data_IF_341838748083
#
_entry.id   IF_341838748083
#
_cell.length_a   1.000
_cell.length_b   1.000
_cell.length_c   1.000
_cell.angle_alpha   90.00
_cell.angle_beta   90.00
_cell.angle_gamma   90.00
#
_symmetry.space_group_name_H-M   'P 1'
#
loop_
_entity.id
_entity.type
_entity.pdbx_description
1 polymer ?
#
# COMPACT_ATOMS: atom_id res chain seq x y z
N UNK A 1 -22.28 16.54 -13.58
CA UNK A 1 -21.59 17.45 -14.10
C UNK A 1 -20.48 16.82 -15.36
N UNK A 2 -20.45 16.87 -15.96
CA UNK A 2 -19.02 15.94 -17.33
C UNK A 2 -17.88 16.38 -16.79
N UNK A 3 -17.45 15.41 -16.13
CA UNK A 3 -15.70 15.19 -15.70
C UNK A 3 -14.91 15.12 -17.06
N UNK A 4 -13.90 16.14 -17.19
CA UNK A 4 -13.58 15.94 -18.89
C UNK A 4 -11.83 15.42 -18.03
N UNK A 5 -11.54 14.65 -18.69
CA UNK A 5 -9.87 14.22 -19.05
C UNK A 5 -9.25 15.30 -18.91
N UNK A 6 -7.84 14.39 -18.34
CA UNK A 6 -6.91 15.60 -17.76
C UNK A 6 -5.74 15.18 -18.96
N UNK A 7 -5.12 15.64 -19.47
CA UNK A 7 -4.00 15.51 -20.41
C UNK A 7 -2.79 14.46 -19.38
N UNK A 8 -2.34 13.32 -19.72
CA UNK A 8 -2.10 12.30 -19.45
C UNK A 8 0.02 12.43 -19.71
N UNK A 9 0.38 12.27 -19.02
CA UNK A 9 1.99 11.94 -19.19
C UNK A 9 2.15 10.39 -19.56
N UNK A 10 3.34 9.85 -19.80
CA UNK A 10 3.56 8.22 -20.17
C UNK A 10 3.58 6.92 -19.25
N UNK A 11 3.76 7.67 -17.75
CA UNK A 11 3.49 6.58 -16.65
C UNK A 11 2.17 6.82 -16.26
N UNK A 12 1.30 7.58 -16.59
CA UNK A 12 -0.36 7.77 -16.21
C UNK A 12 -0.61 7.16 -17.34
N UNK A 13 -0.74 7.25 -18.80
CA UNK A 13 -1.26 6.44 -19.57
C UNK A 13 -1.03 5.09 -19.61
N UNK A 14 0.55 4.63 -18.96
CA UNK A 14 0.77 3.26 -18.50
C UNK A 14 0.15 2.78 -17.33
N UNK A 15 -0.28 3.19 -16.38
CA UNK A 15 -1.31 3.11 -14.87
C UNK A 15 -2.79 3.23 -15.51
N UNK A 16 -3.08 3.93 -16.51
CA UNK A 16 -4.43 3.53 -16.65
C UNK A 16 -5.21 2.95 -17.82
N UNK A 17 -4.04 2.56 -18.30
CA UNK A 17 -3.74 1.06 -19.22
C UNK A 17 -4.36 0.10 -18.86
N UNK A 18 -3.14 -0.10 -17.35
CA UNK A 18 -3.80 -1.17 -16.54
C UNK A 18 -4.69 -0.81 -16.04
N UNK A 19 -5.80 0.03 -15.48
CA UNK A 19 -7.09 0.38 -14.90
C UNK A 19 -7.94 -0.51 -16.02
N UNK A 20 -7.95 0.24 -17.56
CA UNK A 20 -8.41 -0.49 -18.20
C UNK A 20 -8.95 -1.99 -18.93
N UNK A 21 -8.01 -2.26 -18.92
CA UNK A 21 -7.42 -3.81 -18.46
C UNK A 21 -8.39 -4.94 -17.68
N UNK A 22 -8.16 -3.76 -16.26
CA UNK A 22 -8.98 -4.67 -15.36
C UNK A 22 -10.50 -4.39 -15.27
N UNK A 23 -10.88 -3.56 -15.95
CA UNK A 23 -12.44 -3.27 -15.97
C UNK A 23 -12.89 -4.04 -16.87
N UNK A 24 -12.14 -4.36 -18.12
CA UNK A 24 -12.35 -5.10 -19.22
C UNK A 24 -12.68 -6.72 -18.68
N UNK A 25 -11.43 -6.93 -18.09
CA UNK A 25 -11.30 -8.62 -17.67
C UNK A 25 -12.93 -8.80 -16.82
N UNK A 26 -12.97 -7.76 -15.72
CA UNK A 26 -13.89 -8.21 -14.63
C UNK A 26 -15.56 -7.66 -15.23
N UNK A 27 -15.85 -6.77 -15.97
CA UNK A 27 -16.95 -6.51 -16.42
C UNK A 27 -18.12 -7.91 -16.90
N UNK A 28 -19.09 -8.27 -16.47
CA UNK A 28 -20.15 -7.09 -15.79
C UNK A 28 -19.84 -6.80 -14.52
N UNK A 29 -18.66 -7.10 -13.87
CA UNK A 29 -18.70 -6.89 -12.09
C UNK A 29 -17.86 -5.39 -12.34
N UNK A 30 -18.08 -5.05 -10.94
CA UNK A 30 -17.43 -3.42 -10.97
C UNK A 30 -16.24 -3.73 -10.30
N UNK A 31 -14.64 -3.50 -10.64
CA UNK A 31 -13.64 -3.83 -10.23
C UNK A 31 -13.60 -2.53 -9.26
N UNK A 32 -12.85 -2.57 -7.69
CA UNK A 32 -12.54 -1.26 -7.10
C UNK A 32 -11.03 -0.68 -7.79
N UNK A 33 -10.53 0.44 -7.75
CA UNK A 33 -9.58 0.96 -7.65
C UNK A 33 -8.90 1.77 -6.49
N UNK A 34 -7.77 1.15 -5.87
CA UNK A 34 -7.54 1.74 -4.69
C UNK A 34 -6.32 2.78 -5.42
N UNK A 35 -6.18 4.23 -5.93
CA UNK A 35 -5.00 4.93 -6.11
C UNK A 35 -4.18 5.43 -4.52
N UNK A 36 -3.06 5.22 -4.87
CA UNK A 36 -2.36 6.04 -3.25
C UNK A 36 -1.22 6.22 -3.80
N UNK A 37 -0.86 7.86 -3.43
CA UNK A 37 0.20 8.60 -3.78
C UNK A 37 0.49 9.95 -2.95
N UNK A 38 0.88 10.93 -2.66
CA UNK A 38 1.14 11.91 -1.66
C UNK A 38 1.93 11.10 -0.62
N UNK A 39 2.48 10.00 -0.79
CA UNK A 39 3.31 9.92 0.72
C UNK A 39 4.51 10.87 1.55
N UNK A 40 4.05 11.01 2.64
CA UNK A 40 4.95 12.21 3.38
C UNK A 40 5.30 11.79 4.57
N UNK A 41 6.47 12.51 5.36
CA UNK A 41 6.88 11.92 6.70
C UNK A 41 6.32 13.92 7.30
N UNK A 42 5.87 13.71 8.23
CA UNK A 42 5.53 14.63 9.56
C UNK A 42 6.54 15.88 9.18
N UNK A 43 7.31 14.97 9.49
CA UNK A 43 8.86 15.68 10.62
C UNK A 43 9.74 16.76 9.61
N UNK A 44 9.23 16.46 8.03
CA UNK A 44 9.73 17.59 7.05
C UNK A 44 8.92 17.87 6.21
N UNK A 45 8.89 19.59 5.83
CA UNK A 45 7.98 19.64 4.53
C UNK A 45 7.72 18.59 3.56
N UNK A 46 6.40 18.94 3.10
CA UNK A 46 5.96 17.94 1.96
C UNK A 46 7.08 18.29 0.50
N UNK A 47 7.50 17.04 0.33
CA UNK A 47 8.55 17.05 -0.68
C UNK A 47 7.85 16.87 -1.95
N UNK A 48 8.98 17.30 -3.05
CA UNK A 48 8.57 16.61 -4.57
C UNK A 48 7.74 15.87 -4.90
N UNK A 49 8.50 14.58 -4.73
CA UNK A 49 7.61 13.09 -5.14
C UNK A 49 6.17 13.26 -4.09
N UNK A 50 5.71 13.49 -2.69
CA UNK A 50 4.87 13.60 -2.59
C UNK A 50 3.88 14.38 -3.16
N UNK A 51 4.24 15.76 -3.72
CA UNK A 51 3.35 16.17 -4.64
C UNK A 51 2.91 15.37 -5.97
N UNK A 52 3.75 14.91 -6.49
CA UNK A 52 3.94 14.16 -7.58
C UNK A 52 3.07 13.32 -7.98
N UNK A 53 3.44 12.73 -6.56
CA UNK A 53 2.78 11.11 -6.76
C UNK A 53 1.38 11.51 -6.65
N UNK A 54 1.15 12.47 -5.84
CA UNK A 54 -0.55 12.65 -5.43
C UNK A 54 -1.24 12.64 -6.91
N UNK A 55 -0.46 13.49 -7.82
CA UNK A 55 -1.01 14.58 -9.07
C UNK A 55 -0.96 13.33 -10.07
N UNK A 56 -0.42 12.68 -9.92
CA UNK A 56 -0.32 11.41 -10.64
C UNK A 56 -1.39 10.58 -10.47
N UNK A 57 -1.82 10.03 -9.18
CA UNK A 57 -3.00 9.39 -8.51
C UNK A 57 -3.88 9.62 -9.31
N UNK A 58 -4.35 11.63 -9.03
CA UNK A 58 -5.07 12.08 -8.81
C UNK A 58 -5.44 12.10 -10.85
N UNK A 59 -4.75 12.43 -11.09
CA UNK A 59 -4.93 12.85 -12.98
C UNK A 59 -5.58 11.43 -13.60
N UNK A 60 -5.21 10.36 -13.25
CA UNK A 60 -5.58 9.11 -13.26
C UNK A 60 -6.95 8.84 -12.83
N UNK A 61 -7.01 8.95 -11.67
CA UNK A 61 -8.14 8.31 -11.05
C UNK A 61 -9.44 9.74 -12.03
N UNK A 62 -9.33 10.58 -12.63
CA UNK A 62 -10.07 11.53 -12.74
C UNK A 62 -10.45 11.05 -14.15
N UNK A 63 -9.31 10.88 -14.83
CA UNK A 63 -9.38 9.65 -16.27
C UNK A 63 -10.32 8.65 -16.64
N UNK A 64 -9.97 8.09 -15.37
CA UNK A 64 -10.40 6.13 -15.37
C UNK A 64 -12.00 7.18 -15.05
N UNK A 65 -12.34 7.93 -14.21
CA UNK A 65 -14.00 7.90 -13.49
C UNK A 65 -14.32 8.73 -15.24
N UNK A 66 -13.77 9.31 -15.73
CA UNK A 66 -14.12 10.04 -16.90
C UNK A 66 -14.79 9.02 -18.19
N UNK A 67 -14.18 8.45 -18.23
CA UNK A 67 -14.03 6.89 -19.55
C UNK A 67 -15.06 5.81 -18.85
N UNK A 68 -14.94 5.36 -17.62
CA UNK A 68 -15.54 4.46 -17.62
C UNK A 68 -16.58 4.48 -16.15
N UNK A 69 -17.19 5.41 -15.62
CA UNK A 69 -18.09 6.07 -15.22
C UNK A 69 -18.71 5.18 -13.77
N UNK A 70 -19.65 4.42 -14.16
CA UNK A 70 -20.32 3.31 -13.31
C UNK A 70 -20.10 2.12 -13.39
N UNK A 71 -18.91 1.72 -14.07
CA UNK A 71 -18.40 0.45 -14.63
C UNK A 71 -17.18 0.39 -13.75
N UNK A 72 -16.81 0.87 -12.85
CA UNK A 72 -15.67 1.25 -12.00
C UNK A 72 -15.88 2.19 -10.39
N UNK A 73 -15.37 1.65 -9.52
CA UNK A 73 -15.32 2.96 -8.86
C UNK A 73 -13.75 3.01 -7.90
N UNK A 74 -13.53 3.96 -7.39
CA UNK A 74 -12.10 4.64 -6.95
C UNK A 74 -12.15 4.75 -5.60
N UNK A 75 -11.52 4.61 -4.83
CA UNK A 75 -10.83 5.36 -3.27
C UNK A 75 -9.67 5.84 -3.82
N UNK A 76 -8.72 6.37 -2.99
CA UNK A 76 -7.90 7.18 -3.21
C UNK A 76 -7.44 7.15 -1.50
N UNK A 77 -6.08 7.52 -1.62
CA UNK A 77 -5.79 7.16 0.16
C UNK A 77 -4.03 8.11 0.24
N UNK A 78 -3.43 8.10 0.84
CA UNK A 78 -2.18 8.83 1.23
C UNK A 78 -1.64 8.45 2.71
N UNK A 79 0.12 7.58 2.57
CA UNK A 79 0.43 7.22 3.42
C UNK A 79 1.13 8.02 4.03
N UNK A 80 1.49 7.94 5.75
CA UNK A 80 1.99 9.14 6.35
C UNK A 80 3.56 8.01 6.69
N UNK A 81 4.28 8.79 6.88
CA UNK A 81 5.32 8.36 7.16
C UNK A 81 5.93 8.70 8.78
N UNK A 82 4.77 8.10 9.50
CA UNK A 82 5.49 8.67 11.02
C UNK A 82 6.23 7.52 11.75
N UNK A 83 7.09 7.20 11.37
CA UNK A 83 7.96 5.87 12.13
C UNK A 83 9.28 6.73 12.42
N UNK A 84 9.69 7.65 11.75
CA UNK A 84 11.30 8.15 11.24
C UNK A 84 12.07 6.95 12.04
N UNK A 85 12.24 5.93 10.90
CA UNK A 85 12.80 4.95 10.70
C UNK A 85 14.16 5.43 9.12
N UNK A 86 15.00 6.31 9.51
CA UNK A 86 15.56 6.02 8.04
C UNK A 86 16.29 4.73 8.49
N UNK A 87 16.34 3.77 7.30
CA UNK A 87 16.37 2.50 7.06
C UNK A 87 17.89 2.80 6.24
N UNK A 88 18.92 2.69 7.18
CA UNK A 88 20.15 2.39 6.55
C UNK A 88 20.17 0.83 6.41
N UNK A 89 21.45 0.67 5.37
CA UNK A 89 21.53 -0.91 4.85
C UNK A 89 21.59 -1.94 6.05
N UNK A 90 22.60 -0.97 7.08
CA UNK A 90 22.72 -1.97 8.40
C UNK A 90 22.29 -1.87 9.84
N UNK A 91 21.26 -0.43 9.69
CA UNK A 91 20.65 -0.48 11.08
C UNK A 91 19.19 0.82 10.80
N UNK A 92 18.36 0.86 11.52
CA UNK A 92 16.95 1.54 11.74
C UNK A 92 17.20 2.19 12.69
N UNK A 93 17.59 3.34 12.65
CA UNK A 93 17.77 4.57 13.49
C UNK A 93 16.47 5.46 13.58
N UNK A 94 15.88 5.98 15.14
CA UNK A 94 15.07 6.47 15.33
C UNK A 94 14.99 7.71 15.04
N UNK A 95 14.77 8.69 14.10
CA UNK A 95 15.38 9.99 13.96
C UNK A 95 14.54 10.96 15.30
N UNK A 96 14.83 12.28 16.00
CA UNK A 96 13.95 12.54 16.68
C UNK A 96 13.03 13.47 16.57
N UNK A 97 12.62 13.22 17.64
CA UNK A 97 10.71 13.90 17.79
C UNK A 97 10.95 15.21 16.82
N UNK A 98 9.48 15.25 16.59
CA UNK A 98 9.33 16.50 15.82
C UNK A 98 9.08 17.75 16.55
N UNK A 99 9.59 18.81 15.21
CA UNK A 99 10.46 19.79 15.47
C UNK A 99 9.16 20.92 16.49
N UNK A 100 8.78 21.50 17.07
CA UNK A 100 7.86 22.36 17.67
C UNK A 100 7.60 23.38 16.31
N UNK A 101 8.14 23.27 15.38
CA UNK A 101 8.11 24.58 14.13
C UNK A 101 7.47 24.21 12.69
N UNK A 102 7.04 22.64 12.46
CA UNK A 102 6.34 22.24 11.48
C UNK A 102 5.01 23.35 11.03
N UNK A 103 5.03 24.16 10.14
CA UNK A 103 3.98 24.84 9.95
C UNK A 103 2.28 24.32 10.33
N UNK A 104 1.98 24.59 11.16
CA UNK A 104 0.62 24.56 11.75
C UNK A 104 -0.60 22.99 11.90
N UNK A 105 0.02 22.39 11.42
CA UNK A 105 -0.64 21.02 10.96
C UNK A 105 -0.37 19.56 12.61
N UNK A 106 -0.30 20.15 13.43
CA UNK A 106 -0.74 19.56 14.44
C UNK A 106 -1.24 19.08 15.57
N UNK A 107 -2.49 19.41 15.19
CA UNK A 107 -4.01 19.38 16.62
C UNK A 107 -5.01 18.30 16.26
N UNK A 108 -5.44 17.97 14.86
CA UNK A 108 -6.50 17.89 14.27
C UNK A 108 -6.21 16.89 12.98
N UNK A 109 -5.16 16.16 13.30
CA UNK A 109 -5.39 14.79 11.59
C UNK A 109 -5.69 15.48 10.32
N UNK A 110 -5.06 17.13 10.08
CA UNK A 110 -5.41 17.77 9.30
C UNK A 110 -3.97 17.74 7.84
N UNK A 111 -4.29 17.40 6.74
CA UNK A 111 -3.60 16.66 5.46
C UNK A 111 -2.75 18.31 5.66
N UNK A 112 -1.37 18.06 5.50
CA UNK A 112 -0.73 19.09 4.65
C UNK A 112 -1.26 20.27 3.93
N UNK A 113 -0.85 21.86 4.10
CA UNK A 113 -1.73 22.58 3.24
C UNK A 113 -0.92 21.92 1.79
N UNK A 114 -0.10 22.21 1.47
CA UNK A 114 0.74 21.56 0.22
C UNK A 114 -0.88 20.20 -0.37
N UNK A 115 -0.82 19.66 0.13
CA UNK A 115 -1.34 18.42 -0.10
C UNK A 115 -2.88 18.55 -0.49
N UNK A 116 -3.26 19.09 0.99
CA UNK A 116 -4.73 19.99 1.07
C UNK A 116 -5.48 20.78 -0.32
N UNK A 117 -4.36 21.70 -0.52
CA UNK A 117 -4.14 22.95 -2.16
C UNK A 117 -4.42 22.00 -3.41
N UNK A 118 -3.06 20.48 -3.70
CA UNK A 118 -3.56 19.81 -4.86
C UNK A 118 -4.83 19.20 -4.31
N UNK A 119 -5.38 18.69 -3.46
CA UNK A 119 -6.72 18.10 -3.36
C UNK A 119 -7.84 18.82 -3.86
N UNK A 120 -7.50 19.98 -3.11
CA UNK A 120 -9.02 20.97 -3.72
C UNK A 120 -9.16 21.24 -4.90
N UNK A 121 -8.13 20.97 -6.12
CA UNK A 121 -8.67 21.22 -7.62
C UNK A 121 -9.16 20.14 -7.94
N UNK A 122 -9.16 18.93 -7.24
CA UNK A 122 -10.02 17.85 -7.95
C UNK A 122 -11.52 17.66 -7.25
N UNK A 123 -12.25 17.73 -8.69
CA UNK A 123 -13.41 17.63 -8.17
C UNK A 123 -14.26 15.92 -7.74
N UNK A 124 -13.41 14.97 -8.06
CA UNK A 124 -13.35 13.61 -7.41
C UNK A 124 -13.22 13.63 -6.10
N UNK A 125 -12.78 14.35 -5.60
CA UNK A 125 -11.80 14.04 -4.32
C UNK A 125 -13.19 14.46 -3.05
N UNK A 126 -13.72 13.09 -2.30
CA UNK A 126 -14.78 13.86 -1.34
C UNK A 126 -13.28 12.99 0.17
N UNK A 127 -13.19 14.14 0.50
CA UNK A 127 -12.13 14.16 1.72
C UNK A 127 -12.40 13.24 3.03
N UNK A 128 -13.65 12.84 3.37
CA UNK A 128 -14.31 11.61 3.88
C UNK A 128 -14.15 10.08 3.97
N UNK A 129 -13.92 9.97 2.31
CA UNK A 129 -13.39 8.98 1.54
C UNK A 129 -12.02 8.96 0.88
N UNK A 130 -11.90 9.11 1.43
CA UNK A 130 -9.59 8.96 1.36
C UNK A 130 -9.45 8.06 2.28
N UNK A 131 -8.68 7.64 2.64
CA UNK A 131 -7.93 6.64 3.09
C UNK A 131 -6.36 7.16 3.46
N UNK A 132 -6.26 7.87 4.35
CA UNK A 132 -5.13 8.12 5.16
C UNK A 132 -4.63 7.65 6.31
N UNK A 133 -3.77 6.96 6.52
CA UNK A 133 -3.20 6.07 7.23
C UNK A 133 -1.39 6.12 7.49
N UNK A 134 -0.84 5.94 9.03
CA UNK A 134 0.47 6.05 9.47
C UNK A 134 1.28 4.78 9.22
N UNK A 135 2.44 4.79 9.11
CA UNK A 135 3.24 3.23 9.06
C UNK A 135 3.34 3.25 10.80
N UNK A 136 3.30 3.99 11.78
CA UNK A 136 3.68 3.43 13.08
C UNK A 136 2.20 2.89 13.35
N UNK A 137 1.12 3.41 13.09
CA UNK A 137 0.01 2.17 13.14
C UNK A 137 0.15 0.82 12.48
N UNK A 138 0.20 1.25 11.51
CA UNK A 138 0.51 -0.10 10.80
C UNK A 138 1.61 -0.89 11.10
N UNK A 139 2.81 -0.57 12.31
CA UNK A 139 3.92 -1.32 12.54
C UNK A 139 3.22 -1.92 13.70
N UNK A 140 2.48 -1.33 14.72
CA UNK A 140 1.75 -2.19 15.92
C UNK A 140 0.90 -3.13 15.68
N UNK A 141 -0.10 -2.60 14.30
CA UNK A 141 -0.67 -3.83 14.31
C UNK A 141 -0.17 -4.80 13.28
N UNK A 142 0.65 -4.64 12.53
CA UNK A 142 1.44 -5.47 11.69
C UNK A 142 2.33 -6.84 12.71
N UNK A 143 3.00 -6.90 13.76
CA UNK A 143 3.13 -7.38 15.00
C UNK A 143 2.26 -8.14 14.76
N UNK A 144 0.60 -7.99 15.65
CA UNK A 144 -0.12 -8.71 16.26
C UNK A 144 -0.56 -9.61 14.96
N UNK A 145 -0.77 -9.30 13.71
CA UNK A 145 -1.19 -10.00 12.76
C UNK A 145 -0.02 -10.81 12.41
N UNK A 146 1.40 -10.39 12.16
CA UNK A 146 2.40 -11.41 12.38
C UNK A 146 1.98 -12.45 13.53
N UNK A 147 2.08 -12.41 15.20
CA UNK A 147 1.80 -13.39 16.31
C UNK A 147 0.53 -14.06 15.73
N UNK A 148 -0.32 -13.35 15.00
CA UNK A 148 -1.45 -14.79 14.98
C UNK A 148 -1.17 -15.51 13.64
N UNK A 149 -0.46 -15.02 12.58
CA UNK A 149 -0.04 -16.18 11.35
C UNK A 149 1.35 -17.29 12.31
N UNK A 150 1.62 -16.69 12.81
CA UNK A 150 2.77 -17.71 13.64
C UNK A 150 2.06 -18.51 14.21
N UNK A 151 1.04 -17.87 15.80
CA UNK A 151 0.45 -18.85 16.31
C UNK A 151 -0.12 -20.00 14.82
N UNK A 152 -1.04 -19.66 14.31
CA UNK A 152 -1.27 -20.24 13.00
C UNK A 152 -0.19 -21.68 12.59
N UNK A 153 0.97 -21.04 12.15
CA UNK A 153 1.75 -21.53 11.66
C UNK A 153 2.26 -23.02 12.28
N UNK A 154 2.30 -23.02 13.70
CA UNK A 154 2.54 -24.18 14.31
C UNK A 154 1.17 -25.28 14.06
N UNK A 155 0.12 -25.35 13.41
CA UNK A 155 -0.75 -25.80 12.82
C UNK A 155 -1.34 -25.77 11.55
N UNK A 156 -0.75 -24.90 11.06
CA UNK A 156 -0.93 -25.41 9.10
C UNK A 156 0.36 -24.20 8.96
N UNK A 157 1.41 -25.03 8.51
CA UNK A 157 2.75 -24.65 8.08
C UNK A 157 2.07 -23.65 6.99
N UNK A 158 2.87 -22.41 6.63
CA UNK A 158 3.09 -21.56 5.75
C UNK A 158 4.68 -21.66 4.91
N UNK A 159 4.86 -22.58 3.69
CA UNK A 159 5.58 -22.55 3.17
C UNK A 159 7.01 -21.65 3.05
N UNK A 160 5.89 -20.65 3.10
CA UNK A 160 6.78 -19.25 2.81
C UNK A 160 7.52 -18.33 4.22
N UNK A 161 7.62 -19.28 5.54
CA UNK A 161 7.60 -18.83 6.40
C UNK A 161 8.87 -19.56 7.19
N UNK A 162 10.09 -19.22 7.54
CA UNK A 162 11.07 -19.68 8.02
C UNK A 162 11.29 -19.13 9.82
N UNK A 163 11.34 -19.46 11.08
CA UNK A 163 12.15 -19.02 11.93
C UNK A 163 12.96 -19.29 12.24
N UNK A 164 13.95 -18.68 12.98
CA UNK A 164 15.14 -18.84 13.53
C UNK A 164 15.91 -18.79 15.10
N UNK A 165 15.45 -19.73 15.44
CA UNK A 165 15.77 -19.36 17.10
C UNK A 165 17.57 -19.88 17.52
N UNK A 166 18.07 -18.72 18.06
CA UNK A 166 19.11 -18.58 18.70
C UNK A 166 18.64 -18.35 20.59
N UNK A 167 20.09 -18.52 20.96
CA UNK A 167 19.61 -18.50 22.29
C UNK A 167 19.39 -17.01 23.33
N UNK A 168 19.31 -15.97 22.51
CA UNK A 168 19.13 -14.45 22.22
C UNK A 168 18.03 -14.07 21.75
N UNK A 169 17.86 -14.58 20.17
CA UNK A 169 17.29 -13.76 19.17
C UNK A 169 16.53 -14.92 18.79
N UNK A 170 15.09 -14.54 18.16
CA UNK A 170 14.25 -15.33 17.34
C UNK A 170 14.41 -14.27 16.25
N UNK A 171 14.58 -14.63 15.11
CA UNK A 171 14.35 -13.74 13.76
C UNK A 171 13.16 -14.72 12.48
N UNK A 172 11.83 -14.00 12.38
CA UNK A 172 11.07 -14.36 11.34
C UNK A 172 11.40 -13.62 9.92
N UNK A 173 11.20 -14.85 8.92
CA UNK A 173 11.57 -14.66 7.37
C UNK A 173 11.00 -15.29 6.57
N UNK A 174 10.28 -14.68 5.82
CA UNK A 174 9.51 -14.68 4.80
C UNK A 174 10.22 -15.31 3.80
N UNK A 175 10.23 -15.83 2.95
CA UNK A 175 11.21 -16.71 1.81
C UNK A 175 10.01 -16.53 0.50
N UNK A 176 10.83 -15.62 -0.72
CA UNK A 176 9.74 -15.25 -1.75
C UNK A 176 9.69 -16.17 -2.56
N UNK A 177 9.56 -16.00 -3.91
CA UNK A 177 9.71 -16.49 -4.85
C UNK A 177 10.86 -16.67 -5.38
N UNK A 178 11.93 -16.28 -5.24
CA UNK A 178 13.37 -16.55 -5.58
C UNK A 178 13.65 -17.11 -4.80
N UNK A 179 13.73 -17.51 -3.39
CA UNK A 179 14.19 -18.07 -2.79
C UNK A 179 14.54 -17.36 -1.27
N UNK A 180 14.70 -15.81 -1.85
CA UNK A 180 15.64 -15.03 -1.00
C UNK A 180 14.92 -14.89 0.64
N UNK A 181 15.64 -14.72 1.60
CA UNK A 181 15.18 -14.64 2.85
C UNK A 181 14.90 -12.80 3.45
N UNK A 182 13.72 -12.44 3.72
CA UNK A 182 13.31 -10.82 3.60
C UNK A 182 13.06 -11.17 5.54
N UNK A 183 13.67 -10.38 6.21
CA UNK A 183 13.74 -10.18 7.52
C UNK A 183 12.31 -9.51 7.70
N UNK A 184 11.10 -10.43 8.29
CA UNK A 184 9.69 -9.43 8.76
C UNK A 184 10.03 -9.10 9.84
N UNK A 185 10.43 -10.07 11.23
CA UNK A 185 10.84 -9.50 12.54
C UNK A 185 11.86 -10.12 13.38
N UNK A 186 12.31 -9.46 14.41
CA UNK A 186 13.33 -9.96 15.37
C UNK A 186 12.89 -9.95 17.05
N UNK A 187 13.05 -11.04 17.55
CA UNK A 187 12.45 -10.66 19.22
C UNK A 187 13.99 -11.17 19.98
N UNK A 188 14.45 -9.70 21.04
CA UNK A 188 15.61 -9.99 21.83
C UNK A 188 15.01 -10.20 23.29
N UNK A 189 14.21 -10.18 23.31
CA UNK A 189 13.70 -10.93 24.54
C UNK A 189 11.73 -11.30 24.32
N UNK A 190 12.13 -12.81 25.40
CA UNK A 190 10.86 -12.60 25.73
C UNK A 190 9.22 -12.13 24.97
N UNK A 191 8.34 -11.85 24.01
CA UNK A 191 7.20 -11.77 23.56
C UNK A 191 7.55 -9.98 23.09
N UNK A 192 8.74 -9.46 23.34
CA UNK A 192 9.50 -8.33 22.46
C UNK A 192 9.72 -8.66 20.90
N UNK A 193 8.74 -8.01 20.19
CA UNK A 193 9.05 -8.07 18.84
C UNK A 193 9.11 -6.54 17.99
N UNK A 194 10.24 -6.69 17.33
CA UNK A 194 10.42 -5.38 16.73
C UNK A 194 10.15 -5.58 14.74
N UNK A 195 9.18 -5.13 14.30
CA UNK A 195 8.79 -5.51 12.76
C UNK A 195 9.56 -4.55 12.00
N UNK A 196 9.32 -5.20 10.92
CA UNK A 196 10.72 -4.45 10.04
C UNK A 196 9.79 -3.99 8.52
N UNK A 197 10.29 -3.10 8.06
CA UNK A 197 9.35 -2.53 6.66
C UNK A 197 8.99 -3.51 6.08
N UNK A 198 8.90 -4.59 5.49
CA UNK A 198 8.20 -5.60 5.20
C UNK A 198 6.36 -5.71 5.25
N UNK A 199 6.85 -6.03 7.00
CA UNK A 199 6.01 -6.46 7.74
C UNK A 199 4.68 -5.11 7.96
N UNK A 200 5.24 -3.78 7.96
CA UNK A 200 4.54 -2.56 8.08
C UNK A 200 3.74 -2.43 6.77
N UNK A 201 4.52 -2.53 5.29
CA UNK A 201 4.14 -2.31 4.04
C UNK A 201 2.82 -3.53 3.94
N UNK A 202 2.94 -4.44 4.36
CA UNK A 202 1.74 -5.64 4.83
C UNK A 202 0.88 -5.34 5.69
N UNK A 203 0.58 -5.11 6.71
CA UNK A 203 0.25 -4.38 7.22
C UNK A 203 -0.45 -3.45 6.31
N UNK A 204 -0.16 -2.60 5.50
CA UNK A 204 -0.82 -1.15 5.31
C UNK A 204 -1.62 -1.81 4.48
N UNK A 205 -0.75 -2.55 3.30
CA UNK A 205 -2.18 -3.24 2.16
C UNK A 205 -2.90 -3.93 2.87
N UNK A 206 -2.74 -4.35 3.82
CA UNK A 206 -3.45 -5.35 4.76
C UNK A 206 -5.22 -4.69 5.14
N UNK A 207 -5.08 -3.53 5.70
CA UNK A 207 -5.44 -2.18 5.69
C UNK A 207 -6.28 -1.64 4.51
N UNK A 208 -5.89 -1.24 3.71
CA UNK A 208 -6.47 -0.75 2.72
C UNK A 208 -7.15 -1.56 2.00
N UNK A 209 -6.69 -2.45 1.69
CA UNK A 209 -8.05 -3.81 1.53
C UNK A 209 -9.32 -3.75 2.16
N UNK A 210 -9.17 -4.17 3.99
CA UNK A 210 -10.48 -4.02 4.14
C UNK A 210 -11.04 -2.65 4.38
N UNK A 211 -10.53 -1.90 4.31
CA UNK A 211 -10.89 -0.01 4.25
C UNK A 211 -12.11 -0.02 2.94
N UNK A 212 -11.23 -1.26 1.78
CA UNK A 212 -11.85 -0.35 0.39
C UNK A 212 -12.72 -1.08 0.07
N UNK A 213 -12.54 -2.37 1.00
CA UNK A 213 -13.58 -3.78 0.71
C UNK A 213 -14.89 -3.27 1.35
N UNK A 214 -14.91 -2.58 2.52
CA UNK A 214 -15.89 -2.22 3.47
C UNK A 214 -16.69 -0.84 2.77
N UNK A 215 -16.16 -0.11 2.13
CA UNK A 215 -16.62 0.83 1.25
C UNK A 215 -17.34 0.48 -0.05
N UNK A 216 -16.84 -0.53 -0.55
CA UNK A 216 -17.36 -1.26 -2.23
C UNK A 216 -17.84 -2.55 -1.89
N UNK A 217 -18.71 -2.86 -1.14
CA UNK A 217 -18.84 -4.68 -0.72
C UNK A 217 -19.57 -5.24 -2.09
N UNK A 218 -20.23 -4.59 -3.12
CA UNK A 218 -20.02 -4.88 -4.06
C UNK A 218 -19.07 -5.40 -5.22
N UNK A 219 -18.29 -4.94 -4.39
CA UNK A 219 -17.18 -5.15 -5.41
C UNK A 219 -16.34 -6.75 -6.13
N UNK A 220 -16.17 -7.28 -6.83
CA UNK A 220 -15.38 -8.70 -6.53
C UNK A 220 -13.76 -8.70 -6.91
N UNK A 221 -13.56 -7.28 -7.13
CA UNK A 221 -11.77 -7.08 -7.55
C UNK A 221 -11.23 -5.62 -6.99
N UNK A 222 -10.12 -5.44 -6.37
CA UNK A 222 -9.87 -4.50 -5.73
C UNK A 222 -8.38 -4.55 -6.14
N UNK A 223 -8.07 -3.68 -6.70
CA UNK A 223 -6.84 -3.62 -7.53
C UNK A 223 -5.89 -2.23 -6.91
N UNK A 224 -5.06 -2.45 -5.75
CA UNK A 224 -3.87 -1.50 -4.77
C UNK A 224 -3.03 -1.17 -6.19
N UNK A 225 -3.06 0.31 -6.29
CA UNK A 225 -2.30 1.15 -7.13
C UNK A 225 -1.24 2.12 -6.48
N UNK A 226 -0.21 1.72 -6.02
CA UNK A 226 0.79 2.98 -5.02
C UNK A 226 1.98 3.12 -5.50
N UNK A 227 2.09 4.42 -5.46
CA UNK A 227 3.12 5.21 -6.41
C UNK A 227 3.99 5.37 -4.86
N UNK A 228 5.65 4.76 -5.16
CA UNK A 228 6.97 4.72 -4.03
C UNK A 228 7.54 5.40 -4.75
N UNK A 229 8.87 6.06 -4.13
CA UNK A 229 9.90 6.01 -4.61
C UNK A 229 10.68 4.83 -4.62
N UNK A 230 11.70 4.83 -5.75
CA UNK A 230 12.76 4.31 -6.09
C UNK A 230 13.31 3.40 -4.91
N UNK A 231 14.08 4.66 -3.99
CA UNK A 231 14.30 3.96 -2.65
C UNK A 231 13.49 2.91 -1.74
N UNK A 232 12.22 3.30 -1.85
CA UNK A 232 11.45 2.05 -0.99
C UNK A 232 11.26 0.31 -1.81
N UNK A 233 12.01 0.62 -3.25
CA UNK A 233 11.69 -0.84 -4.29
C UNK A 233 11.73 -1.76 -3.01
N UNK A 234 12.67 -2.31 -2.02
CA UNK A 234 12.92 -3.33 -1.54
C UNK A 234 11.39 -3.70 -0.61
N UNK A 235 10.91 -2.27 0.01
CA UNK A 235 10.56 -2.29 1.31
C UNK A 235 8.86 -3.08 0.98
N UNK A 236 8.61 -2.24 -0.26
CA UNK A 236 7.26 -2.26 -0.68
C UNK A 236 6.77 -3.52 -1.46
N UNK A 237 8.09 -3.86 -2.58
CA UNK A 237 7.43 -5.19 -2.83
C UNK A 237 7.64 -6.29 -1.87
N UNK A 238 8.64 -6.70 -1.44
CA UNK A 238 8.56 -7.58 -0.05
C UNK A 238 7.19 -7.55 0.64
N UNK A 239 7.12 -6.23 1.02
CA UNK A 239 6.09 -5.97 1.84
C UNK A 239 4.23 -6.25 0.98
N UNK A 240 4.27 -6.12 -0.33
CA UNK A 240 3.22 -6.46 -1.14
C UNK A 240 3.38 -8.20 -1.16
N UNK A 241 4.37 -8.80 -1.62
CA UNK A 241 4.38 -10.16 -1.27
C UNK A 241 3.77 -11.01 0.25
N UNK A 242 4.15 -10.08 1.22
CA UNK A 242 3.96 -10.59 2.70
C UNK A 242 2.42 -10.63 2.61
N UNK A 243 2.02 -9.04 2.11
CA UNK A 243 0.52 -9.19 2.03
C UNK A 243 -0.22 -10.51 1.36
N UNK A 244 0.15 -10.59 0.21
CA UNK A 244 -0.69 -11.44 -0.72
C UNK A 244 -0.03 -13.15 -0.12
N UNK A 245 0.81 -13.50 0.02
CA UNK A 245 0.94 -14.94 1.21
C UNK A 245 0.76 -14.73 2.22
N UNK A 246 0.84 -13.70 3.00
CA UNK A 246 0.74 -14.26 4.24
C UNK A 246 -0.87 -13.25 5.30
N UNK A 247 -1.24 -12.20 5.13
CA UNK A 247 -1.76 -11.47 6.03
C UNK A 247 -2.99 -11.15 5.00
N UNK A 248 -3.13 -11.54 3.61
CA UNK A 248 -4.22 -11.51 3.27
C UNK A 248 -4.88 -12.64 2.70
N UNK A 249 -3.89 -13.92 2.36
CA UNK A 249 -4.07 -14.89 2.44
C UNK A 249 -5.40 -16.18 4.03
N UNK A 250 -5.43 -15.35 4.67
CA UNK A 250 -6.35 -15.70 5.78
C UNK A 250 -7.47 -14.58 6.05
N UNK A 251 -7.82 -13.31 5.44
CA UNK A 251 -8.78 -13.07 5.34
C UNK A 251 -9.43 -13.75 3.97
N UNK A 252 -10.43 -14.37 4.66
CA UNK A 252 -11.78 -14.27 3.42
C UNK A 252 -11.79 -13.52 2.21
N UNK A 253 -10.74 -13.12 1.40
CA UNK A 253 -10.75 -12.30 0.24
C UNK A 253 -12.05 -12.09 -0.08
N UNK A 254 -12.99 -13.14 -0.04
CA UNK A 254 -14.58 -13.47 -0.47
C UNK A 254 -14.88 -13.06 -1.49
N UNK A 255 -14.63 -14.21 -2.37
CA UNK A 255 -14.35 -14.58 -4.12
C UNK A 255 -13.50 -12.96 -4.52
N UNK A 256 -13.07 -12.35 -3.98
CA UNK A 256 -12.33 -11.48 -4.93
C UNK A 256 -10.74 -11.33 -5.16
N UNK A 257 -10.98 -11.27 -6.28
CA UNK A 257 -9.47 -10.81 -6.68
C UNK A 257 -8.68 -9.54 -6.05
N UNK A 258 -7.85 -9.79 -6.44
CA UNK A 258 -6.68 -8.91 -5.19
C UNK A 258 -5.37 -8.82 -5.99
N UNK A 259 -4.84 -7.41 -5.93
CA UNK A 259 -3.93 -7.08 -7.14
C UNK A 259 -3.37 -6.09 -6.68
N UNK A 260 -1.87 -5.44 -6.19
CA UNK A 260 -0.93 -5.00 -6.04
C UNK A 260 -0.74 -4.53 -6.86
N UNK A 261 -0.10 -3.21 -7.26
CA UNK A 261 0.51 -2.88 -8.39
C UNK A 261 1.69 -1.74 -7.80
N UNK A 262 3.00 -1.76 -7.74
CA UNK A 262 3.75 -0.64 -7.09
C UNK A 262 3.98 -0.04 -8.75
N UNK A 263 4.29 1.41 -8.08
CA UNK A 263 4.88 2.18 -9.25
C UNK A 263 6.05 3.35 -8.59
N UNK A 264 7.21 3.33 -8.59
CA UNK A 264 8.16 3.42 -8.42
C UNK A 264 8.72 4.49 -9.06
N UNK A 265 8.84 5.88 -8.87
CA UNK A 265 9.39 7.13 -9.31
C UNK A 265 11.14 7.24 -8.61
N UNK A 266 11.45 7.75 -9.97
CA UNK A 266 12.87 8.58 -9.71
C UNK A 266 12.97 9.80 -9.11
N UNK A 267 13.62 10.03 -8.44
CA UNK A 267 13.58 11.28 -8.00
C UNK A 267 13.96 12.06 -8.87
N UNK A 268 15.03 11.75 -9.82
CA UNK A 268 15.48 12.48 -10.76
C UNK A 268 14.78 12.86 -12.33
N UNK A 269 13.94 11.90 -12.76
CA UNK A 269 13.35 11.73 -14.05
C UNK A 269 11.86 11.14 -13.49
N UNK A 270 11.11 11.66 -14.49
CA UNK A 270 9.67 10.81 -14.55
C UNK A 270 9.52 10.01 -15.35
N UNK A 271 10.68 9.98 -16.91
CA UNK A 271 10.25 8.75 -17.38
C UNK A 271 11.43 7.76 -17.17
N UNK A 272 11.90 7.73 -16.10
CA UNK A 272 12.81 6.51 -15.39
C UNK A 272 11.60 6.21 -13.76
N UNK A 273 11.20 4.89 -14.45
CA UNK A 273 10.44 4.54 -13.45
C UNK A 273 9.85 2.68 -13.23
N UNK A 274 10.00 2.53 -12.50
CA UNK A 274 9.52 0.79 -12.51
C UNK A 274 8.18 0.42 -11.70
N UNK A 275 7.53 -0.43 -12.36
CA UNK A 275 6.04 -1.32 -12.11
C UNK A 275 6.32 -2.37 -12.13
N UNK A 276 5.83 -2.78 -10.93
CA UNK A 276 5.84 -4.32 -10.06
C UNK A 276 4.74 -4.75 -9.64
N UNK A 277 4.49 -5.66 -9.75
CA UNK A 277 2.70 -6.43 -9.84
C UNK A 277 2.73 -7.42 -9.17
N UNK A 278 2.47 -7.85 -7.93
CA UNK A 278 1.88 -8.77 -7.18
C UNK A 278 0.38 -8.92 -7.21
N UNK A 279 0.04 -10.32 -7.54
CA UNK A 279 -1.37 -10.78 -7.75
C UNK A 279 -2.23 -11.99 -7.04
N UNK A 280 -2.74 -12.04 -6.51
CA UNK A 280 -4.02 -13.36 -5.75
C UNK A 280 -4.87 -13.40 -7.03
N UNK A 281 -5.05 -14.73 -7.33
CA UNK A 281 -6.22 -14.83 -7.86
C UNK A 281 -7.01 -15.72 -6.80
N UNK A 282 -8.00 -15.28 -6.37
CA UNK A 282 -8.81 -16.48 -5.73
C UNK A 282 -8.52 -17.61 -6.36
N UNK A 283 -8.85 -18.80 -6.24
CA UNK A 283 -8.80 -20.09 -6.78
C UNK A 283 -10.20 -19.91 -6.79
N UNK A 284 -10.62 -20.61 -8.44
CA UNK A 284 -12.33 -20.27 -8.71
C UNK A 284 -12.54 -21.66 -8.22
N UNK A 285 -12.52 -21.74 -6.80
CA UNK A 285 -13.70 -22.93 -6.56
C UNK A 285 -15.07 -23.07 -7.11
N UNK A 286 -14.72 -23.80 -8.49
CA UNK A 286 -15.73 -24.45 -9.64
C UNK A 286 -17.38 -24.52 -8.37
N UNK A 287 -17.56 -24.04 -8.46
CA UNK A 287 -19.23 -24.33 -8.15
C UNK A 287 -19.51 -25.54 -9.40
N UNK A 288 -19.32 -26.60 -8.91
CA UNK A 288 -19.34 -27.99 -9.61
C UNK A 288 -21.13 -27.93 -9.35
N UNK A 289 -21.84 -28.01 -10.18
CA UNK A 289 -23.31 -27.64 -10.81
C UNK A 289 -24.14 -28.75 -10.24
#
# INVERSE_FOLDING_TARGET
MKLNGHTLNEIEEKALAIIHREVDEYTPKIPVMYLEGGHYDPRYPVNEFAQKSLRHALDIANNAIARHKKDLKISLGILIDDLGLQCGVESCEIAPELPENSDGAEEHGELPNALAAILAQYKIVKRERMVIQGERACKNRGIQTLKRILERHKTTPFPELEIEESAALTRIFFVNEEGQRVLLAESKAKDVWTAKCPVIMAQHYSDVYDRVAKLHPQSHALHIIDFSETDDYNKVINGADVAMKLFLRNKSVGNRAVKITNIFLSSFDDEDYIIHSTSHCADFVAVEA
#
